data_IF_913270566661
#
_entry.id   IF_913270566661
#
_cell.length_a   1.000
_cell.length_b   1.000
_cell.length_c   1.000
_cell.angle_alpha   90.00
_cell.angle_beta   90.00
_cell.angle_gamma   90.00
#
_symmetry.space_group_name_H-M   'P 1'
#
loop_
_entity.id
_entity.type
_entity.pdbx_description
1 polymer ?
#
# COMPACT_ATOMS: atom_id res chain seq x y z
N UNK A 1 6.91 -7.60 27.79
CA UNK A 1 5.48 -8.30 27.91
C UNK A 1 4.80 -6.98 27.40
N UNK A 2 3.65 -7.19 26.94
CA UNK A 2 2.53 -5.77 26.65
C UNK A 2 1.49 -5.89 26.89
N UNK A 3 1.31 -5.37 28.63
CA UNK A 3 0.24 -5.48 29.17
C UNK A 3 -0.88 -5.02 28.39
N UNK A 4 -1.02 -3.76 28.09
CA UNK A 4 -2.25 -2.60 27.57
C UNK A 4 -3.04 -4.30 26.55
N UNK A 5 -1.80 -4.89 25.23
CA UNK A 5 -2.10 -5.38 24.50
C UNK A 5 -2.98 -6.95 25.09
N UNK A 6 -2.70 -7.25 26.29
CA UNK A 6 -3.26 -8.50 27.29
C UNK A 6 -4.58 -8.07 27.48
N UNK A 7 -4.71 -6.69 27.99
CA UNK A 7 -6.04 -6.30 28.73
C UNK A 7 -7.08 -6.77 27.57
N UNK A 8 -7.01 -6.48 26.65
CA UNK A 8 -7.72 -7.11 25.52
C UNK A 8 -8.15 -8.26 24.79
N UNK A 9 -7.16 -9.14 25.71
CA UNK A 9 -7.65 -11.03 25.45
C UNK A 9 -8.96 -11.59 25.66
N UNK A 10 -9.79 -10.76 26.34
CA UNK A 10 -11.57 -11.21 26.26
C UNK A 10 -12.60 -10.43 25.17
N UNK A 11 -12.26 -8.95 24.92
CA UNK A 11 -12.61 -8.21 23.74
C UNK A 11 -13.42 -9.49 22.66
N UNK A 12 -14.28 -8.91 22.19
CA UNK A 12 -14.46 -9.85 20.58
C UNK A 12 -13.88 -8.92 19.85
N UNK A 13 -13.56 -9.62 18.17
CA UNK A 13 -12.69 -8.62 17.35
C UNK A 13 -13.92 -7.86 16.64
N UNK A 14 -13.35 -6.56 16.65
CA UNK A 14 -14.10 -5.62 15.99
C UNK A 14 -14.88 -6.15 14.75
N UNK A 15 -15.96 -5.39 14.47
CA UNK A 15 -16.92 -5.19 12.96
C UNK A 15 -17.00 -4.18 12.19
N UNK A 16 -16.33 -3.62 11.25
CA UNK A 16 -16.11 -2.74 10.67
C UNK A 16 -17.31 -2.73 9.38
N UNK A 17 -17.83 -1.93 8.81
CA UNK A 17 -18.21 -1.65 7.76
C UNK A 17 -18.57 -0.33 7.28
N UNK A 18 -18.64 -0.32 5.84
CA UNK A 18 -19.23 1.16 5.28
C UNK A 18 -20.47 0.99 4.53
N UNK A 19 -21.65 1.29 4.93
CA UNK A 19 -23.00 1.35 3.94
C UNK A 19 -23.25 2.66 3.85
N UNK A 20 -23.92 2.70 2.64
CA UNK A 20 -24.16 3.78 2.04
C UNK A 20 -25.76 4.21 2.54
N UNK A 21 -26.21 5.21 3.40
CA UNK A 21 -27.11 5.33 4.07
C UNK A 21 -27.63 6.83 4.06
N UNK A 22 -28.69 7.53 3.28
CA UNK A 22 -29.32 8.62 3.38
C UNK A 22 -28.22 9.35 1.45
N UNK A 23 -27.98 8.34 0.84
CA UNK A 23 -26.97 8.96 -0.26
C UNK A 23 -25.28 9.34 0.11
N UNK A 24 -24.78 8.88 1.39
CA UNK A 24 -23.91 9.18 1.47
C UNK A 24 -23.10 7.79 2.29
N UNK A 25 -21.81 7.65 2.17
CA UNK A 25 -20.98 6.56 3.20
C UNK A 25 -20.97 7.12 4.26
N UNK A 26 -21.05 5.77 5.07
CA UNK A 26 -21.20 5.79 6.35
C UNK A 26 -20.10 4.54 7.30
N UNK A 27 -19.62 4.97 8.25
CA UNK A 27 -19.04 3.48 8.88
C UNK A 27 -19.58 3.45 10.29
N UNK A 28 -19.08 2.35 10.07
CA UNK A 28 -20.17 1.55 11.31
C UNK A 28 -19.14 0.90 12.10
N UNK A 29 -18.88 1.03 13.15
CA UNK A 29 -17.85 0.07 13.98
C UNK A 29 -18.81 -0.91 15.40
N UNK A 30 -18.58 -2.15 15.39
CA UNK A 30 -19.53 -2.99 16.27
C UNK A 30 -20.66 -2.48 16.06
N UNK A 31 -21.56 -2.27 14.86
CA UNK A 31 -22.84 -2.29 14.72
C UNK A 31 -23.52 -0.53 15.14
N UNK A 32 -22.20 0.60 15.23
CA UNK A 32 -22.82 1.80 15.63
C UNK A 32 -22.25 2.09 14.94
N UNK A 33 -22.87 4.04 14.50
CA UNK A 33 -22.38 4.91 13.78
C UNK A 33 -21.37 5.45 13.84
N UNK A 34 -20.12 5.41 13.16
CA UNK A 34 -18.86 6.50 13.95
C UNK A 34 -18.57 7.39 12.89
N UNK A 35 -18.13 8.62 13.64
CA UNK A 35 -17.26 9.53 12.59
C UNK A 35 -16.28 9.06 11.82
N UNK A 36 -16.00 9.14 10.23
CA UNK A 36 -14.65 8.22 10.29
C UNK A 36 -13.76 9.57 10.07
N UNK A 37 -13.40 9.87 11.40
CA UNK A 37 -12.00 10.29 11.19
C UNK A 37 -10.84 9.79 12.23
N UNK A 38 -10.17 9.61 10.73
CA UNK A 38 -8.63 9.00 11.00
C UNK A 38 -7.74 10.19 11.45
N UNK A 39 -6.89 9.62 12.60
CA UNK A 39 -5.60 10.78 12.60
C UNK A 39 -4.04 9.45 12.21
N UNK A 40 -3.40 10.67 11.65
CA UNK A 40 -2.28 10.44 11.67
C UNK A 40 -1.09 11.64 11.80
N UNK A 41 -0.18 10.70 12.31
CA UNK A 41 1.31 12.20 12.47
C UNK A 41 2.55 11.30 12.08
N UNK A 42 3.66 12.15 11.99
CA UNK A 42 5.34 11.72 12.24
C UNK A 42 5.36 11.84 13.76
N UNK A 43 5.75 10.74 14.16
CA UNK A 43 5.64 10.47 15.95
C UNK A 43 3.92 10.38 16.50
N UNK A 44 3.43 9.34 15.66
CA UNK A 44 2.08 9.04 16.00
C UNK A 44 2.08 8.45 17.30
N UNK A 45 3.04 7.60 18.05
CA UNK A 45 2.77 7.67 19.38
C UNK A 45 2.97 8.65 20.54
N UNK A 46 3.66 9.59 20.30
CA UNK A 46 3.43 11.21 21.04
C UNK A 46 2.49 12.07 20.83
N UNK A 47 1.73 11.99 19.51
CA UNK A 47 0.65 12.91 19.21
C UNK A 47 -0.67 11.93 19.41
N UNK A 48 -0.96 10.74 20.01
CA UNK A 48 -1.67 9.42 19.75
C UNK A 48 -2.58 10.33 21.18
N UNK A 49 -1.91 10.91 22.50
CA UNK A 49 -2.82 11.24 23.57
C UNK A 49 -3.39 12.87 23.28
N UNK A 50 -3.01 13.99 22.22
CA UNK A 50 -3.24 15.02 21.99
C UNK A 50 -4.58 14.16 21.17
N UNK A 51 -4.62 13.65 20.04
CA UNK A 51 -5.90 12.75 19.34
C UNK A 51 -6.97 12.78 20.00
N UNK A 52 -6.73 11.56 21.58
CA UNK A 52 -7.53 11.37 22.56
C UNK A 52 -7.84 12.24 23.20
N UNK A 53 -7.61 13.25 23.70
CA UNK A 53 -8.24 14.76 23.81
C UNK A 53 -8.68 15.46 23.02
N UNK A 54 -8.64 15.30 21.90
CA UNK A 54 -9.33 15.98 20.76
C UNK A 54 -10.59 15.31 20.80
N UNK A 55 -11.17 14.00 21.24
CA UNK A 55 -11.48 12.79 21.00
C UNK A 55 -11.59 11.90 19.79
N UNK A 56 -10.41 12.48 19.76
CA UNK A 56 -10.43 10.97 17.98
C UNK A 56 -9.38 10.31 18.08
N UNK A 57 -10.26 8.74 18.32
CA UNK A 57 -9.78 7.48 19.05
C UNK A 57 -9.82 6.63 17.47
N UNK A 58 -9.54 6.71 16.30
CA UNK A 58 -9.40 6.43 15.27
C UNK A 58 -8.25 6.41 15.12
N UNK A 59 -7.34 5.67 15.01
CA UNK A 59 -5.68 6.15 14.33
C UNK A 59 -5.39 5.71 13.25
N UNK A 60 -4.29 5.59 12.54
CA UNK A 60 -4.14 5.34 11.14
C UNK A 60 -2.61 5.12 11.29
N UNK A 61 -1.86 4.16 11.74
CA UNK A 61 -0.28 3.83 12.14
C UNK A 61 -0.10 3.43 10.68
N UNK A 62 1.02 3.74 10.18
CA UNK A 62 2.31 3.22 8.71
C UNK A 62 2.77 1.57 9.37
N UNK A 63 2.51 0.38 8.78
CA UNK A 63 3.59 -0.54 8.53
C UNK A 63 3.94 -1.01 7.50
N UNK A 64 5.47 -0.87 7.71
CA UNK A 64 6.41 -1.17 6.44
C UNK A 64 6.08 -3.09 6.46
N UNK A 65 5.86 -4.06 5.40
CA UNK A 65 6.24 -5.21 5.78
C UNK A 65 7.83 -5.67 6.07
N UNK A 66 8.56 -4.96 5.17
CA UNK A 66 10.03 -5.01 5.46
C UNK A 66 10.38 -5.16 6.83
N UNK A 67 9.68 -4.31 7.52
CA UNK A 67 10.57 -4.30 9.24
C UNK A 67 10.04 -5.81 9.70
N UNK A 68 9.57 -6.56 9.20
CA UNK A 68 9.23 -8.04 10.26
C UNK A 68 9.61 -9.08 9.31
N UNK A 69 10.42 -8.83 8.36
CA UNK A 69 10.95 -9.87 7.22
C UNK A 69 12.53 -10.46 7.37
N UNK A 70 12.56 -10.09 9.01
CA UNK A 70 14.72 -10.21 8.72
C UNK A 70 15.60 -11.08 7.97
N UNK A 71 14.76 -12.73 7.58
CA UNK A 71 15.33 -13.85 6.31
C UNK A 71 13.92 -14.02 5.85
N UNK A 72 14.35 -14.80 5.08
CA UNK A 72 13.54 -15.70 4.36
C UNK A 72 13.17 -17.14 4.98
N UNK A 73 11.58 -17.18 4.88
CA UNK A 73 10.84 -18.25 5.74
C UNK A 73 10.68 -17.76 7.33
N UNK A 74 10.88 -16.74 8.07
CA UNK A 74 10.88 -16.19 9.24
C UNK A 74 10.40 -14.66 9.30
N UNK A 75 9.37 -14.46 10.14
CA UNK A 75 8.95 -12.98 10.11
C UNK A 75 8.97 -12.82 12.16
N UNK A 76 9.10 -11.47 12.19
CA UNK A 76 9.41 -10.62 13.43
C UNK A 76 8.43 -9.84 13.81
N UNK A 77 7.40 -10.24 14.44
CA UNK A 77 6.39 -8.96 14.58
C UNK A 77 6.44 -8.16 15.84
N UNK A 78 7.55 -7.98 16.78
CA UNK A 78 7.75 -7.57 17.59
C UNK A 78 7.66 -6.18 17.31
N UNK A 79 8.26 -5.67 16.76
CA UNK A 79 8.20 -3.93 16.49
C UNK A 79 6.83 -3.76 15.97
N UNK A 80 6.03 -4.45 15.58
CA UNK A 80 4.45 -3.90 15.60
C UNK A 80 3.60 -4.04 17.05
N UNK A 81 4.11 -5.10 17.87
CA UNK A 81 3.38 -5.11 18.58
C UNK A 81 3.82 -4.06 19.64
N UNK A 82 5.20 -3.91 19.83
CA UNK A 82 5.92 -2.84 20.68
C UNK A 82 5.42 -1.38 20.27
N UNK A 83 5.03 -1.20 18.62
CA UNK A 83 3.84 0.06 18.78
C UNK A 83 2.59 -0.02 18.73
N UNK A 84 1.69 -1.32 18.69
CA UNK A 84 0.69 -1.36 19.08
C UNK A 84 0.18 -0.91 20.68
N UNK A 85 1.21 -1.19 21.44
CA UNK A 85 1.63 -1.41 22.94
C UNK A 85 1.68 0.16 23.69
N UNK A 86 2.55 0.93 22.68
CA UNK A 86 2.89 2.07 22.82
C UNK A 86 1.44 3.10 22.53
N UNK A 87 1.04 3.09 21.48
CA UNK A 87 -0.24 3.48 21.10
C UNK A 87 -1.53 3.36 22.49
N UNK A 88 -1.71 2.03 22.37
CA UNK A 88 -2.42 1.54 23.22
C UNK A 88 -2.33 2.07 25.33
N UNK A 89 -1.06 2.83 25.19
CA UNK A 89 -0.56 2.88 26.44
C UNK A 89 -1.34 4.84 26.56
N UNK A 90 -1.01 5.56 25.54
CA UNK A 90 -1.36 7.05 25.02
C UNK A 90 -2.86 6.96 25.05
N UNK A 91 -3.64 6.12 23.96
CA UNK A 91 -4.88 6.06 24.21
C UNK A 91 -5.31 4.14 24.18
N UNK A 92 -5.83 4.02 25.41
CA UNK A 92 -6.41 2.66 25.41
C UNK A 92 -7.66 2.18 24.86
N UNK A 93 -8.32 3.29 23.97
CA UNK A 93 -10.04 3.16 23.35
C UNK A 93 -9.87 3.42 22.40
N UNK A 94 -8.37 3.51 21.82
CA UNK A 94 -8.27 3.53 20.22
C UNK A 94 -8.14 2.19 19.63
N UNK A 95 -9.13 2.58 18.29
CA UNK A 95 -8.77 1.76 16.55
C UNK A 95 -8.22 1.57 15.93
N UNK A 96 -7.75 1.15 15.14
CA UNK A 96 -6.93 1.15 14.42
C UNK A 96 -7.16 0.77 13.07
N UNK A 97 -6.97 1.35 12.10
CA UNK A 97 -6.69 1.39 10.09
C UNK A 97 -5.04 1.29 9.94
N UNK A 98 -4.53 0.17 10.18
CA UNK A 98 -3.18 0.31 9.52
C UNK A 98 -2.91 0.18 8.23
N UNK A 99 -1.99 1.39 7.98
CA UNK A 99 -1.37 1.35 6.40
C UNK A 99 -0.22 0.16 6.30
N UNK A 100 -1.23 -0.63 5.68
CA UNK A 100 0.16 -2.10 5.71
C UNK A 100 1.07 -1.61 4.04
N UNK A 101 2.20 -1.30 4.22
CA UNK A 101 2.94 -1.00 3.13
C UNK A 101 3.79 -2.68 2.81
N UNK A 102 3.34 -3.17 1.19
CA UNK A 102 4.21 -3.85 0.86
C UNK A 102 6.17 -3.79 0.34
N UNK A 103 6.24 -3.37 1.22
CA UNK A 103 7.96 -3.39 0.84
C UNK A 103 8.80 -4.52 1.18
N UNK A 104 9.63 -4.39 0.41
CA UNK A 104 11.20 -5.73 0.72
C UNK A 104 12.17 -5.18 1.60
N UNK A 105 12.58 -5.75 2.62
CA UNK A 105 13.89 -6.10 3.00
C UNK A 105 14.87 -6.05 1.58
N UNK A 106 16.11 -5.23 2.42
CA UNK A 106 17.45 -5.41 1.60
C UNK A 106 17.65 -6.16 1.11
N UNK A 107 17.86 -7.82 2.24
CA UNK A 107 18.35 -8.88 1.33
C UNK A 107 17.49 -9.35 0.18
N UNK A 108 16.29 -9.39 0.20
CA UNK A 108 15.62 -9.90 -0.69
C UNK A 108 15.75 -8.88 -2.32
N UNK A 109 16.03 -7.70 -2.38
CA UNK A 109 16.30 -7.07 -3.05
C UNK A 109 17.85 -7.81 -3.58
N UNK A 110 18.60 -7.87 -2.92
CA UNK A 110 20.08 -8.85 -3.35
C UNK A 110 20.25 -9.65 -3.84
N UNK A 111 19.10 -10.74 -3.68
CA UNK A 111 18.97 -12.20 -3.80
C UNK A 111 17.85 -12.24 -4.99
N UNK A 112 17.33 -11.13 -5.22
CA UNK A 112 16.30 -11.18 -6.70
C UNK A 112 16.65 -9.95 -6.97
N UNK A 113 17.90 -9.56 -8.11
CA UNK A 113 17.99 -8.86 -8.31
C UNK A 113 17.63 -8.30 -9.82
N UNK A 114 17.35 -9.54 -10.46
CA UNK A 114 16.33 -10.42 -11.94
C UNK A 114 15.17 -9.87 -11.81
N UNK A 115 14.31 -9.58 -10.48
CA UNK A 115 12.66 -8.84 -10.41
C UNK A 115 12.75 -7.56 -9.83
N UNK A 116 13.95 -6.69 -10.25
CA UNK A 116 13.39 -5.21 -9.98
C UNK A 116 13.23 -4.50 -11.43
N UNK A 117 12.57 -3.38 -11.18
CA UNK A 117 12.39 -2.49 -12.29
C UNK A 117 13.77 -2.00 -13.37
N UNK A 118 13.49 -2.19 -14.56
CA UNK A 118 14.51 -1.60 -15.40
C UNK A 118 14.09 -0.25 -16.15
N UNK A 119 14.95 0.93 -15.77
CA UNK A 119 14.35 2.16 -16.18
C UNK A 119 14.57 2.02 -17.59
N UNK A 120 13.74 3.00 -17.96
CA UNK A 120 13.85 3.25 -19.73
C UNK A 120 14.79 4.13 -19.36
N UNK A 121 15.03 5.62 -18.55
CA UNK A 121 15.39 6.78 -18.61
C UNK A 121 16.71 6.58 -17.88
N UNK A 122 17.99 7.22 -18.26
CA UNK A 122 19.05 7.10 -17.61
C UNK A 122 19.11 7.28 -16.09
N UNK A 123 19.55 6.84 -14.86
CA UNK A 123 18.93 7.29 -13.68
C UNK A 123 20.26 8.22 -13.64
N UNK A 124 20.08 8.91 -12.56
CA UNK A 124 21.42 9.97 -11.98
C UNK A 124 21.52 9.64 -10.33
N UNK A 125 21.88 8.74 -10.05
CA UNK A 125 22.23 7.75 -8.59
C UNK A 125 22.66 9.29 -7.94
N UNK A 126 23.87 9.98 -8.55
CA UNK A 126 24.66 11.04 -7.93
C UNK A 126 24.17 12.39 -7.72
N UNK A 127 23.35 12.94 -8.14
CA UNK A 127 22.12 13.88 -8.08
C UNK A 127 21.55 13.86 -6.58
N UNK A 128 22.41 13.80 -5.42
CA UNK A 128 21.88 13.85 -4.02
C UNK A 128 20.79 14.71 -3.76
N UNK A 129 20.21 15.72 -4.68
CA UNK A 129 19.03 16.69 -4.46
C UNK A 129 17.88 15.88 -4.50
N UNK A 130 17.81 14.99 -5.40
CA UNK A 130 16.61 14.39 -5.46
C UNK A 130 16.36 12.83 -4.66
N UNK A 131 16.97 12.35 -4.29
CA UNK A 131 17.01 10.84 -4.08
C UNK A 131 17.97 10.76 -2.47
N UNK A 132 17.33 10.76 -2.21
CA UNK A 132 17.93 11.05 -0.29
C UNK A 132 17.81 9.39 -0.22
N UNK A 133 18.79 9.08 0.95
CA UNK A 133 18.84 7.88 1.38
C UNK A 133 17.66 7.32 2.12
N UNK A 134 17.22 6.58 2.08
CA UNK A 134 15.92 5.68 2.66
C UNK A 134 15.95 6.19 3.54
N UNK A 135 15.27 6.29 4.33
CA UNK A 135 14.95 6.31 5.92
C UNK A 135 13.94 5.75 6.66
N UNK A 136 14.58 4.73 7.32
CA UNK A 136 13.74 3.83 8.03
C UNK A 136 13.12 4.41 9.19
N UNK A 137 11.50 4.28 8.99
CA UNK A 137 10.70 5.15 10.25
C UNK A 137 11.26 3.90 11.57
N UNK A 138 11.11 4.86 12.62
CA UNK A 138 10.94 3.94 13.97
C UNK A 138 10.23 3.38 14.69
N UNK A 139 8.70 4.40 13.60
CA UNK A 139 7.54 3.67 14.20
C UNK A 139 7.16 2.69 12.74
N UNK A 140 6.66 1.55 13.34
CA UNK A 140 6.47 0.34 11.87
C UNK A 140 7.48 0.52 10.93
N UNK A 141 8.46 0.94 11.08
CA UNK A 141 9.39 0.89 9.95
C UNK A 141 9.28 0.48 8.67
N UNK A 142 8.35 1.82 8.30
CA UNK A 142 8.07 2.33 7.12
C UNK A 142 9.20 2.77 6.60
N UNK A 143 9.40 2.75 5.24
CA UNK A 143 10.84 2.71 4.42
C UNK A 143 10.41 4.47 3.81
N UNK A 144 11.13 5.77 4.51
CA UNK A 144 10.67 7.10 3.40
C UNK A 144 11.47 7.21 2.68
N UNK A 145 11.58 7.41 1.38
CA UNK A 145 12.67 7.71 0.32
C UNK A 145 12.14 7.27 -1.05
N UNK A 146 13.12 7.45 -2.44
CA UNK A 146 12.89 6.61 -3.43
C UNK A 146 13.85 6.07 -3.18
N UNK A 147 13.83 4.64 -3.73
CA UNK A 147 15.04 3.74 -3.94
C UNK A 147 15.23 3.39 -5.33
N UNK A 148 16.67 3.49 -5.74
CA UNK A 148 16.56 2.65 -7.43
C UNK A 148 16.54 1.40 -7.31
N UNK A 149 16.26 1.19 -5.96
CA UNK A 149 16.01 -0.92 -6.31
C UNK A 149 14.57 -0.88 -5.90
N UNK A 150 13.87 -1.14 -6.64
CA UNK A 150 12.40 -1.52 -5.94
C UNK A 150 11.90 -2.98 -7.07
N UNK A 151 11.20 -3.47 -6.35
CA UNK A 151 10.75 -4.72 -7.68
C UNK A 151 9.49 -4.49 -8.30
N UNK A 152 9.65 -4.69 -9.68
CA UNK A 152 8.72 -5.10 -10.64
C UNK A 152 7.11 -5.63 -10.00
N UNK A 153 6.06 -4.33 -10.38
CA UNK A 153 4.71 -5.32 -9.89
C UNK A 153 4.31 -6.33 -10.53
N UNK A 154 5.11 -6.35 -11.72
CA UNK A 154 4.53 -7.43 -12.25
C UNK A 154 5.75 -9.34 -12.01
N UNK A 155 6.70 -8.77 -11.53
CA UNK A 155 7.46 -9.96 -10.53
C UNK A 155 6.43 -11.13 -9.85
N UNK A 156 6.59 -12.31 -10.73
CA UNK A 156 5.51 -13.13 -10.10
C UNK A 156 5.90 -13.22 -8.25
N UNK A 157 7.54 -13.18 -8.42
CA UNK A 157 8.09 -14.36 -7.52
C UNK A 157 7.96 -13.16 -6.00
N UNK A 158 7.96 -11.54 -6.63
CA UNK A 158 7.83 -10.85 -5.76
C UNK A 158 6.00 -10.81 -5.63
N UNK A 159 5.19 -11.02 -5.83
CA UNK A 159 3.92 -11.54 -5.61
C UNK A 159 3.83 -12.56 -5.04
N UNK A 160 4.49 -13.62 -5.14
CA UNK A 160 4.25 -14.65 -4.58
C UNK A 160 4.97 -14.91 -3.05
N UNK A 161 5.95 -13.98 -2.77
CA UNK A 161 6.83 -13.80 -1.00
C UNK A 161 5.67 -12.72 -0.70
N UNK A 162 5.39 -12.11 -1.35
CA UNK A 162 4.48 -10.63 -0.99
C UNK A 162 3.27 -11.36 -0.24
N UNK A 163 2.77 -12.28 -0.62
CA UNK A 163 1.30 -13.17 -0.77
C UNK A 163 1.24 -13.73 1.03
N UNK A 164 2.77 -14.48 0.94
CA UNK A 164 3.00 -15.24 1.92
C UNK A 164 2.91 -14.27 2.90
N UNK A 165 3.97 -13.38 2.86
CA UNK A 165 3.87 -12.49 3.99
C UNK A 165 3.04 -11.57 4.38
N UNK A 166 2.18 -11.30 3.73
CA UNK A 166 1.06 -10.42 4.17
C UNK A 166 -0.26 -11.21 4.70
N UNK A 167 -0.65 -13.09 4.18
CA UNK A 167 -1.17 -13.70 5.08
C UNK A 167 -0.87 -14.03 6.12
N UNK A 168 0.48 -14.17 6.34
CA UNK A 168 0.95 -14.71 7.85
C UNK A 168 0.92 -13.38 8.76
N UNK A 169 1.05 -11.72 8.02
CA UNK A 169 0.88 -10.81 9.10
C UNK A 169 -0.63 -10.75 9.68
N UNK A 170 -1.57 -10.94 8.15
CA UNK A 170 -2.78 -11.22 8.43
C UNK A 170 -3.52 -11.84 9.80
N UNK A 171 -2.86 -13.86 9.89
CA UNK A 171 -3.27 -14.27 10.31
C UNK A 171 -2.39 -13.83 11.74
N UNK A 172 -1.34 -13.53 12.05
CA UNK A 172 -1.04 -12.73 13.39
C UNK A 172 -1.70 -11.75 13.99
N UNK A 173 -2.06 -10.93 13.45
CA UNK A 173 -2.98 -9.75 13.34
C UNK A 173 -4.12 -10.56 14.14
N UNK A 174 -5.18 -11.60 13.00
CA UNK A 174 -6.22 -12.01 13.41
C UNK A 174 -6.14 -13.17 15.18
N UNK A 175 -5.48 -13.33 15.22
CA UNK A 175 -5.38 -14.78 16.47
C UNK A 175 -4.61 -13.64 17.36
N UNK A 176 -4.24 -12.20 17.41
CA UNK A 176 -3.95 -11.41 18.67
C UNK A 176 -5.17 -11.17 19.28
N UNK A 177 -5.03 -10.43 20.37
CA UNK A 177 -6.01 -9.47 21.24
C UNK A 177 -6.31 -8.40 20.24
N UNK A 178 -5.59 -8.02 19.46
CA UNK A 178 -5.31 -6.71 19.00
C UNK A 178 -6.71 -6.63 17.65
N UNK A 179 -7.04 -7.89 17.69
CA UNK A 179 -8.26 -7.27 16.32
C UNK A 179 -9.47 -7.07 16.65
N UNK A 180 -9.57 -7.40 18.39
CA UNK A 180 -10.52 -5.94 19.01
C UNK A 180 -10.80 -4.54 18.75
N UNK A 181 -9.52 -4.54 17.95
CA UNK A 181 -9.11 -2.83 17.86
C UNK A 181 -8.69 -3.04 16.73
N UNK A 182 -8.84 -3.62 15.90
CA UNK A 182 -8.21 -3.44 13.83
C UNK A 182 -9.73 -3.29 13.36
N UNK A 183 -10.02 -2.01 12.79
CA UNK A 183 -11.03 -1.26 11.83
C UNK A 183 -11.05 -2.10 10.46
N UNK A 184 -9.85 -2.33 9.71
CA UNK A 184 -9.63 -2.72 8.94
C UNK A 184 -8.15 -2.46 8.61
N UNK A 185 -7.77 -2.32 7.20
CA UNK A 185 -6.58 -2.52 6.71
C UNK A 185 -6.11 -1.62 5.20
N UNK A 186 -5.62 -0.51 5.35
CA UNK A 186 -4.74 0.35 3.79
C UNK A 186 -4.10 -0.37 3.47
N UNK A 187 -4.27 -1.17 2.45
CA UNK A 187 -3.03 -1.65 1.22
C UNK A 187 -2.24 -0.78 1.08
N UNK A 188 -0.71 -0.73 1.08
CA UNK A 188 -0.37 0.04 0.13
C UNK A 188 0.71 -0.56 -0.46
N UNK A 189 1.49 0.18 -1.55
CA UNK A 189 2.54 -0.07 -2.47
C UNK A 189 3.32 1.29 -3.23
N UNK A 190 4.49 0.90 -3.62
CA UNK A 190 4.47 2.29 -5.08
C UNK A 190 5.43 3.53 -3.63
N UNK A 191 5.20 4.27 -4.44
CA UNK A 191 5.92 5.96 -3.39
C UNK A 191 4.83 6.22 -2.63
N UNK A 192 5.41 6.29 -1.75
CA UNK A 192 4.90 6.66 0.13
C UNK A 192 3.75 5.41 0.39
N UNK A 193 3.70 4.84 -0.53
CA UNK A 193 2.71 3.54 -0.18
C UNK A 193 1.04 4.02 -0.76
N UNK A 194 1.24 5.20 -1.40
CA UNK A 194 -0.23 5.65 -2.44
C UNK A 194 -0.37 4.97 -3.63
N UNK A 195 0.14 4.06 -4.22
CA UNK A 195 0.10 3.60 -5.36
C UNK A 195 0.83 4.03 -6.72
N UNK A 196 1.37 5.09 -6.29
CA UNK A 196 2.60 5.88 -7.97
C UNK A 196 3.55 4.54 -7.69
N UNK A 197 3.20 4.04 -8.98
CA UNK A 197 3.97 3.18 -9.54
C UNK A 197 6.04 3.38 -8.91
N UNK A 198 6.62 2.49 -8.61
CA UNK A 198 8.18 2.96 -8.35
C UNK A 198 8.78 3.51 -9.66
N UNK A 199 9.79 4.62 -8.98
CA UNK A 199 10.36 5.14 -10.00
C UNK A 199 9.41 5.53 -11.14
N UNK A 200 8.69 6.25 -11.11
CA UNK A 200 7.16 7.10 -12.26
C UNK A 200 8.44 7.93 -12.83
N UNK A 201 9.33 8.55 -12.78
CA UNK A 201 10.22 9.50 -13.22
C UNK A 201 10.98 8.26 -14.45
N UNK A 202 11.41 7.71 -14.46
CA UNK A 202 12.32 6.59 -15.08
C UNK A 202 12.20 5.81 -15.58
N UNK A 203 10.75 4.92 -15.63
CA UNK A 203 9.72 4.18 -16.37
C UNK A 203 9.47 4.36 -17.72
N UNK A 204 8.86 3.51 -18.19
CA UNK A 204 8.00 2.45 -18.02
C UNK A 204 9.33 1.23 -17.99
N UNK A 205 8.83 0.20 -16.81
CA UNK A 205 9.51 -0.51 -16.48
C UNK A 205 9.95 -1.44 -17.78
N UNK A 206 11.33 -1.88 -18.03
CA UNK A 206 11.45 -2.65 -18.83
C UNK A 206 12.04 -4.19 -18.50
N UNK A 207 11.74 -4.41 -17.54
CA UNK A 207 12.28 -5.74 -16.60
C UNK A 207 11.37 -6.78 -17.33
N UNK A 208 12.10 -8.24 -18.08
CA UNK A 208 11.90 -9.00 -18.72
C UNK A 208 10.52 -9.46 -18.41
N UNK A 209 9.97 -9.66 -16.74
CA UNK A 209 8.43 -9.89 -16.01
C UNK A 209 7.53 -8.69 -16.85
N UNK A 210 7.60 -7.14 -16.64
CA UNK A 210 6.23 -6.51 -17.59
C UNK A 210 6.34 -6.58 -18.74
N UNK A 211 7.74 -6.80 -19.87
CA UNK A 211 7.58 -7.35 -20.60
C UNK A 211 6.83 -8.54 -21.28
N UNK A 212 6.63 -9.45 -20.34
CA UNK A 212 6.60 -10.86 -20.62
C UNK A 212 4.68 -10.21 -20.45
N UNK A 213 4.66 -9.74 -19.43
CA UNK A 213 3.41 -9.31 -18.88
C UNK A 213 2.59 -8.57 -19.24
N UNK A 214 2.74 -7.46 -20.57
CA UNK A 214 1.93 -6.42 -20.68
C UNK A 214 2.41 -6.34 -22.32
N UNK A 215 3.68 -6.52 -23.09
CA UNK A 215 4.21 -6.71 -24.26
C UNK A 215 5.20 -5.75 -24.23
N UNK A 216 6.24 -5.97 -25.00
CA UNK A 216 7.28 -4.79 -25.78
C UNK A 216 6.05 -3.04 -25.42
N UNK A 217 7.21 -2.65 -24.83
CA UNK A 217 7.32 -0.97 -24.43
C UNK A 217 7.49 -0.17 -25.76
N UNK A 218 6.68 0.66 -26.29
CA UNK A 218 6.17 1.69 -27.29
C UNK A 218 7.63 2.69 -26.93
N UNK A 219 8.19 2.58 -28.49
CA UNK A 219 9.41 3.42 -28.57
C UNK A 219 9.28 4.63 -27.73
N UNK A 220 10.59 5.34 -27.46
CA UNK A 220 10.56 6.73 -26.27
C UNK A 220 9.51 7.91 -27.53
N UNK A 221 9.81 7.90 -28.93
CA UNK A 221 9.62 9.24 -29.76
C UNK A 221 8.00 8.72 -29.85
N UNK A 222 7.19 7.67 -29.84
CA UNK A 222 6.30 6.97 -29.68
C UNK A 222 5.00 7.38 -28.34
N UNK A 223 5.84 7.25 -27.27
CA UNK A 223 5.73 7.56 -26.32
C UNK A 223 5.69 9.31 -25.71
N UNK A 224 6.45 10.06 -26.02
CA UNK A 224 6.35 11.50 -25.96
C UNK A 224 5.85 12.42 -26.91
N UNK A 225 5.81 11.69 -27.92
CA UNK A 225 4.72 12.85 -29.20
C UNK A 225 3.61 12.26 -29.08
N UNK A 226 2.27 13.24 -29.24
CA UNK A 226 1.09 12.66 -29.23
C UNK A 226 0.65 14.28 -30.29
N UNK A 227 -0.26 13.63 -31.48
CA UNK A 227 -1.06 14.64 -32.31
C UNK A 227 -1.84 15.43 -32.07
N UNK A 228 -2.38 15.60 -30.63
CA UNK A 228 -3.06 16.47 -30.28
C UNK A 228 -2.82 17.02 -28.90
N UNK A 229 -1.53 17.69 -28.60
CA UNK A 229 -1.17 18.14 -27.88
C UNK A 229 -1.32 17.46 -26.19
N UNK A 230 -2.50 17.05 -25.81
CA UNK A 230 -2.71 16.20 -24.74
C UNK A 230 -3.68 15.03 -25.37
N UNK A 231 -4.18 15.01 -26.02
CA UNK A 231 -5.30 13.87 -26.62
C UNK A 231 -4.21 13.11 -27.63
N UNK A 232 -4.50 11.42 -27.62
CA UNK A 232 -3.76 10.74 -28.90
C UNK A 232 -5.01 10.38 -29.80
N UNK A 233 -4.46 10.18 -30.69
CA UNK A 233 -5.43 9.59 -31.93
C UNK A 233 -5.19 8.24 -31.85
N UNK A 234 -6.54 7.54 -31.38
CA UNK A 234 -6.81 5.97 -31.33
C UNK A 234 -6.50 5.32 -32.79
N UNK A 235 -6.40 5.97 -33.99
CA UNK A 235 -6.32 4.85 -35.17
C UNK A 235 -4.86 4.68 -35.39
N UNK A 236 -4.24 5.60 -35.18
CA UNK A 236 -2.49 6.00 -35.27
C UNK A 236 -1.56 5.59 -34.12
N UNK A 237 -2.17 6.05 -32.52
CA UNK A 237 -1.19 5.70 -31.49
C UNK A 237 -1.82 4.53 -30.38
N UNK A 238 -2.73 3.44 -31.33
CA UNK A 238 -3.18 2.48 -30.99
C UNK A 238 -2.37 1.98 -29.79
N UNK A 239 -1.28 1.12 -30.40
CA UNK A 239 0.12 0.80 -29.40
C UNK A 239 0.44 1.32 -28.20
N UNK A 240 0.26 2.44 -28.36
CA UNK A 240 0.55 3.25 -26.93
C UNK A 240 -0.44 3.29 -25.89
N UNK A 241 -1.71 3.59 -26.45
CA UNK A 241 -3.35 3.85 -25.38
C UNK A 241 -3.19 2.27 -24.69
N UNK A 242 -2.80 1.23 -26.14
CA UNK A 242 -2.72 -0.06 -25.54
C UNK A 242 -2.12 -1.03 -24.31
N UNK A 243 -0.46 -0.20 -24.33
CA UNK A 243 0.12 -0.57 -23.26
C UNK A 243 -0.44 0.41 -22.22
N UNK A 244 -0.77 1.23 -21.99
CA UNK A 244 -0.93 2.14 -21.00
C UNK A 244 -1.98 1.38 -20.28
N UNK A 245 -3.50 1.18 -21.00
CA UNK A 245 -4.18 0.17 -20.50
C UNK A 245 -3.75 -0.97 -20.09
N UNK A 246 -2.71 -1.50 -20.19
CA UNK A 246 -2.43 -2.79 -20.09
C UNK A 246 -1.35 -2.75 -18.88
N UNK A 247 -0.86 -1.66 -18.36
CA UNK A 247 0.19 -1.06 -17.32
C UNK A 247 -1.04 -0.82 -16.22
N UNK A 248 -1.75 -0.08 -16.24
CA UNK A 248 -2.60 0.62 -15.61
C UNK A 248 -3.84 -0.66 -14.91
N UNK A 249 -4.49 -1.19 -15.63
CA UNK A 249 -5.13 -2.52 -15.44
C UNK A 249 -4.93 -3.63 -15.16
N UNK A 250 -4.01 -4.18 -16.00
CA UNK A 250 -3.17 -5.66 -15.68
C UNK A 250 -2.32 -5.10 -14.62
N UNK A 251 -1.42 -4.85 -14.35
CA UNK A 251 -0.50 -4.36 -13.52
C UNK A 251 -0.71 -4.06 -11.98
N UNK A 252 -1.14 -2.66 -12.51
CA UNK A 252 -0.86 -1.58 -10.76
C UNK A 252 -2.29 -1.95 -10.45
N UNK A 253 -3.49 -1.88 -10.92
CA UNK A 253 -4.84 -2.22 -10.22
C UNK A 253 -4.66 -4.00 -9.65
N UNK A 254 -4.76 -4.63 -10.93
CA UNK A 254 -4.86 -6.14 -10.35
C UNK A 254 -3.50 -6.71 -9.60
N UNK A 255 -2.47 -5.91 -9.18
CA UNK A 255 -1.90 -6.01 -7.91
C UNK A 255 -2.37 -5.38 -7.13
N UNK A 256 -3.02 -4.29 -6.52
CA UNK A 256 -3.66 -3.91 -5.81
C UNK A 256 -4.88 -4.85 -5.15
N UNK A 257 -5.63 -5.08 -6.33
CA UNK A 257 -6.39 -6.07 -5.86
C UNK A 257 -6.15 -6.84 -5.47
N UNK A 258 -4.94 -7.76 -5.85
CA UNK A 258 -5.15 -9.44 -5.18
C UNK A 258 -4.52 -8.86 -3.58
N UNK A 259 -3.90 -8.11 -3.28
CA UNK A 259 -3.51 -8.09 -1.82
C UNK A 259 -5.29 -7.74 -1.29
N UNK A 260 -6.03 -7.00 -1.75
CA UNK A 260 -6.56 -6.19 -1.17
C UNK A 260 -7.82 -7.90 -1.03
N UNK A 261 -8.06 -8.47 -1.97
CA UNK A 261 -8.96 -9.64 -1.74
C UNK A 261 -7.98 -10.91 -1.13
N UNK A 262 -6.18 -10.54 -0.68
CA UNK A 262 -6.32 -11.41 0.67
C UNK A 262 -6.37 -11.25 1.59
N UNK A 263 -6.63 -9.26 2.08
CA UNK A 263 -6.98 -9.03 3.26
C UNK A 263 -8.53 -9.42 3.46
N UNK A 264 -9.53 -8.96 2.80
CA UNK A 264 -11.19 -9.59 2.92
C UNK A 264 -10.85 -11.26 3.00
N UNK A 265 -9.82 -12.25 2.56
CA UNK A 265 -10.41 -13.24 2.56
C UNK A 265 -9.61 -13.74 4.44
N UNK A 266 -8.61 -13.16 4.31
CA UNK A 266 -7.80 -14.06 5.96
C UNK A 266 -8.75 -12.88 6.93
N UNK A 267 -9.39 -11.91 6.47
CA UNK A 267 -10.34 -11.29 7.74
C UNK A 267 -11.87 -11.92 7.67
N UNK A 268 -12.26 -12.76 6.72
CA UNK A 268 -13.71 -13.26 6.38
C UNK A 268 -14.65 -11.88 6.21
N UNK A 269 -14.71 -10.83 5.49
CA UNK A 269 -14.95 -9.67 5.05
C UNK A 269 -15.19 -9.06 6.62
N UNK A 270 -15.01 -8.88 7.42
CA UNK A 270 -15.26 -8.53 9.16
C UNK A 270 -15.28 -7.32 9.18
N UNK A 271 -13.88 -6.94 8.62
CA UNK A 271 -13.06 -5.60 9.14
C UNK A 271 -12.93 -4.86 7.05
N UNK A 272 -12.49 -3.49 7.06
CA UNK A 272 -12.65 -2.89 5.87
C UNK A 272 -11.08 -2.82 5.47
N UNK A 273 -11.03 -3.12 3.67
CA UNK A 273 -10.17 -3.17 3.09
C UNK A 273 -9.79 -1.73 2.30
N UNK A 274 -9.19 -1.04 2.42
CA UNK A 274 -8.70 0.42 1.50
C UNK A 274 -7.66 0.34 0.87
N UNK A 275 -7.25 1.26 -0.15
CA UNK A 275 -6.08 1.64 -0.61
C UNK A 275 -6.41 3.44 -1.12
N UNK A 276 -4.88 4.01 -1.27
CA UNK A 276 -4.82 5.20 -2.14
C UNK A 276 -5.10 4.85 -3.45
N UNK A 277 -5.81 5.59 -4.49
CA UNK A 277 -5.70 5.23 -5.94
C UNK A 277 -6.83 6.43 -6.63
N UNK A 278 -6.34 6.61 -7.72
CA UNK A 278 -7.31 7.18 -8.62
C UNK A 278 -6.99 8.44 -8.57
N UNK A 279 -5.53 9.23 -9.03
CA UNK A 279 -4.92 10.34 -8.66
C UNK A 279 -5.24 10.27 -10.25
N UNK A 280 -6.30 11.53 -10.89
CA UNK A 280 -6.30 12.24 -11.88
C UNK A 280 -5.94 12.97 -12.39
N UNK A 281 -5.75 14.27 -11.66
CA UNK A 281 -5.80 15.52 -12.16
C UNK A 281 -4.34 15.81 -11.51
N UNK A 282 -3.83 16.00 -10.45
CA UNK A 282 -2.31 16.85 -9.28
C UNK A 282 -1.40 15.48 -9.44
N UNK A 283 -1.27 14.69 -10.33
CA UNK A 283 -0.48 13.36 -10.50
C UNK A 283 0.54 13.69 -11.58
N UNK A 284 1.96 14.31 -10.50
CA UNK A 284 2.67 14.69 -11.90
C UNK A 284 3.44 13.96 -12.95
N UNK A 285 3.10 12.87 -12.98
CA UNK A 285 3.43 11.52 -13.18
C UNK A 285 2.29 10.47 -14.04
N UNK A 286 1.35 11.41 -14.20
CA UNK A 286 -0.34 11.01 -15.07
C UNK A 286 -0.05 9.23 -15.98
N UNK A 287 0.68 9.87 -16.75
CA UNK A 287 0.81 8.25 -17.79
C UNK A 287 1.70 6.89 -17.11
N UNK A 288 2.93 7.36 -16.15
CA UNK A 288 3.59 6.14 -15.51
C UNK A 288 3.32 6.48 -14.37
N UNK A 289 2.52 6.97 -13.69
CA UNK A 289 1.84 7.14 -12.09
C UNK A 289 0.95 5.89 -11.65
N UNK A 290 0.27 5.04 -12.44
CA UNK A 290 0.02 3.48 -12.19
C UNK A 290 -1.61 3.92 -11.77
N UNK A 291 -2.14 5.22 -12.00
CA UNK A 291 -3.21 5.35 -11.68
C UNK A 291 -4.76 5.55 -12.23
N UNK A 292 -4.77 5.18 -13.63
CA UNK A 292 -5.63 5.35 -14.99
C UNK A 292 -6.68 3.88 -14.82
N UNK A 293 -6.89 3.34 -14.26
CA UNK A 293 -7.98 2.41 -13.78
C UNK A 293 -8.68 2.45 -12.82
N UNK A 294 -9.36 3.66 -12.30
CA UNK A 294 -9.97 3.75 -10.91
C UNK A 294 -11.47 3.18 -10.91
N UNK A 295 -12.11 3.28 -12.30
CA UNK A 295 -13.20 2.62 -12.40
C UNK A 295 -13.37 0.82 -12.41
N UNK A 296 -12.25 0.52 -12.25
CA UNK A 296 -11.59 -1.06 -11.65
C UNK A 296 -11.60 -1.28 -10.32
N UNK A 297 -11.40 -0.20 -9.80
CA UNK A 297 -10.63 -0.45 -8.54
C UNK A 297 -12.04 -0.35 -7.48
N UNK A 298 -13.07 1.06 -8.02
CA UNK A 298 -14.39 1.14 -7.53
C UNK A 298 -15.06 0.12 -7.45
N UNK A 299 -15.02 -0.40 -8.65
CA UNK A 299 -16.10 -1.81 -8.68
C UNK A 299 -15.64 -3.10 -7.94
N UNK A 300 -14.30 -2.98 -7.66
CA UNK A 300 -14.05 -4.49 -6.72
C UNK A 300 -15.34 -4.66 -5.44
N UNK A 301 -15.37 -5.81 -5.23
CA UNK A 301 -15.71 -5.88 -3.95
C UNK A 301 -14.63 -6.38 -2.85
N UNK A 302 -13.37 -6.18 -3.22
CA UNK A 302 -12.48 -5.76 -2.29
C UNK A 302 -11.75 -5.00 -1.51
N UNK A 303 -12.46 -3.46 -2.07
CA UNK A 303 -11.73 -2.08 -1.46
C UNK A 303 -13.66 -1.56 -1.14
N UNK A 304 -13.49 -1.51 0.08
CA UNK A 304 -14.48 -0.29 0.98
C UNK A 304 -14.74 0.81 0.59
#
# INVERSE_FOLDING_TARGET
MYPYITKLKNENKAVAQVRTECGAPRLFLNGDEVYPLLAWSWGLVDSARIFRECGIDLLHPILGLNASWPESGRYDWSEFEALFEKLLAQNPDAYFLPRVLLDVPAWWKQQHPDELIVCALPTQPDNDRQYRDVIRSGEGGMLWGISMQEPSWASDIWRADMEKLLRAFLQFMENSPLASRLVGYQIGSGIYGEWHHYLSEFVPDLSEQMQRKIGAVPGLDARLQNQYGLLRDPEKEHDVIEHYRRFHEDVCAETLLHFARITKEETENRVLCGAFYGYQLENVWIQEGGHLAPEKILRSPHID
#
